data_IF_925148069316
#
_entry.id   IF_925148069316
#
_cell.length_a   1.000
_cell.length_b   1.000
_cell.length_c   1.000
_cell.angle_alpha   90.00
_cell.angle_beta   90.00
_cell.angle_gamma   90.00
#
_symmetry.space_group_name_H-M   'P 1'
#
loop_
_entity.id
_entity.type
_entity.pdbx_description
1 polymer ?
#
# COMPACT_ATOMS: atom_id res chain seq x y z
N UNK A 1 -38.90 10.41 -35.30
CA UNK A 1 -38.96 9.63 -34.34
C UNK A 1 -37.66 8.41 -34.42
N UNK A 2 -36.62 8.47 -33.80
CA UNK A 2 -35.92 7.27 -34.01
C UNK A 2 -35.94 6.35 -32.61
N UNK A 3 -36.60 4.95 -32.73
CA UNK A 3 -36.71 4.22 -31.62
C UNK A 3 -34.93 3.94 -31.42
N UNK A 4 -34.68 4.05 -30.31
CA UNK A 4 -33.60 3.95 -29.13
C UNK A 4 -33.89 2.13 -29.23
N UNK A 5 -32.78 1.15 -29.80
CA UNK A 5 -33.00 0.07 -29.52
C UNK A 5 -32.81 -1.00 -28.12
N UNK A 6 -33.49 -1.32 -27.34
CA UNK A 6 -33.68 -1.68 -26.55
C UNK A 6 -32.14 -2.69 -25.84
N UNK A 7 -32.09 -3.71 -26.62
CA UNK A 7 -30.63 -4.37 -26.72
C UNK A 7 -29.63 -3.30 -26.66
N UNK A 8 -29.45 -2.47 -27.15
CA UNK A 8 -28.01 -1.83 -27.02
C UNK A 8 -27.77 -1.38 -25.84
N UNK A 9 -29.00 -0.74 -24.82
CA UNK A 9 -29.21 -0.02 -23.85
C UNK A 9 -29.28 -1.20 -22.78
N UNK A 10 -29.49 -2.50 -23.02
CA UNK A 10 -29.20 -3.08 -22.05
C UNK A 10 -28.09 -3.82 -22.11
N UNK A 11 -27.31 -3.76 -23.15
CA UNK A 11 -25.66 -4.18 -23.55
C UNK A 11 -25.25 -2.77 -22.86
N UNK A 12 -25.61 -1.67 -23.07
CA UNK A 12 -24.68 -0.41 -22.22
C UNK A 12 -24.79 -0.49 -20.60
N UNK A 13 -26.34 -0.98 -20.16
CA UNK A 13 -26.35 -0.96 -18.83
C UNK A 13 -25.42 -2.10 -18.11
N UNK A 14 -25.37 -3.18 -18.76
CA UNK A 14 -24.59 -4.74 -18.65
C UNK A 14 -22.57 -4.30 -18.52
N UNK A 15 -22.57 -3.02 -19.56
CA UNK A 15 -21.20 -2.64 -19.67
C UNK A 15 -20.90 -1.69 -18.16
N UNK A 16 -21.58 -0.87 -17.83
CA UNK A 16 -22.05 -0.16 -16.82
C UNK A 16 -22.10 -0.77 -15.38
N UNK A 17 -22.90 -1.84 -15.43
CA UNK A 17 -22.35 -2.92 -13.99
C UNK A 17 -21.28 -3.88 -13.49
N UNK A 18 -20.10 -3.50 -14.74
CA UNK A 18 -18.81 -4.12 -14.85
C UNK A 18 -17.79 -3.13 -14.92
N UNK A 19 -17.22 -2.62 -14.32
CA UNK A 19 -16.50 -3.16 -13.10
C UNK A 19 -16.30 -2.19 -12.06
N UNK A 20 -16.64 -1.15 -11.05
CA UNK A 20 -16.56 -0.56 -10.46
C UNK A 20 -15.09 -1.47 -9.68
N UNK A 21 -13.89 -1.07 -10.02
CA UNK A 21 -12.60 -1.69 -9.85
C UNK A 21 -12.68 -1.69 -8.30
N UNK A 22 -12.63 -2.49 -7.52
CA UNK A 22 -12.93 -2.63 -5.98
C UNK A 22 -11.69 -2.13 -5.81
N UNK A 23 -11.94 -0.67 -5.12
CA UNK A 23 -10.82 0.06 -3.49
C UNK A 23 -9.48 -0.10 -4.17
N UNK A 24 -9.13 0.89 -4.79
CA UNK A 24 -7.57 0.91 -4.95
C UNK A 24 -7.03 1.38 -3.36
N UNK A 25 -5.81 0.51 -3.04
CA UNK A 25 -5.34 0.86 -2.13
C UNK A 25 -3.89 1.87 -2.61
N UNK A 26 -3.53 2.99 -1.61
CA UNK A 26 -2.37 3.72 -1.93
C UNK A 26 -1.35 3.22 -0.28
N UNK A 27 -0.38 2.36 -0.86
CA UNK A 27 0.65 2.26 0.62
C UNK A 27 1.52 3.24 -0.20
N UNK A 28 2.08 4.03 1.63
CA UNK A 28 3.43 4.59 1.54
C UNK A 28 4.43 3.81 2.54
N UNK A 29 5.44 3.65 2.33
CA UNK A 29 6.78 3.13 3.08
C UNK A 29 7.50 4.77 3.20
N UNK A 30 8.01 5.10 4.48
CA UNK A 30 8.78 6.73 4.86
C UNK A 30 9.67 6.85 5.58
N UNK A 31 10.95 7.13 5.22
CA UNK A 31 11.99 6.57 5.94
C UNK A 31 12.10 7.70 6.82
N UNK A 32 11.90 7.75 8.26
CA UNK A 32 11.64 8.34 9.50
C UNK A 32 13.46 8.55 10.69
N UNK A 33 14.50 7.40 9.80
CA UNK A 33 15.53 7.08 10.61
C UNK A 33 16.26 8.56 11.26
N UNK A 34 16.24 9.65 10.36
CA UNK A 34 16.84 10.78 10.86
C UNK A 34 17.62 10.98 9.43
N UNK A 35 18.20 12.00 9.76
CA UNK A 35 19.24 12.80 8.42
C UNK A 35 20.12 12.27 8.50
N UNK A 36 20.53 12.15 7.06
CA UNK A 36 21.85 11.22 6.17
C UNK A 36 21.65 9.91 6.35
N UNK A 37 20.65 9.01 6.88
CA UNK A 37 20.25 7.56 7.04
C UNK A 37 19.43 7.13 6.38
N UNK A 38 20.22 6.51 4.91
CA UNK A 38 19.42 5.86 4.08
C UNK A 38 18.63 4.83 4.34
N UNK A 39 17.11 4.25 4.14
CA UNK A 39 16.95 2.93 4.25
C UNK A 39 16.73 2.22 2.75
N UNK A 40 17.17 1.49 2.55
CA UNK A 40 16.97 0.57 1.14
C UNK A 40 15.74 -0.55 1.30
N UNK A 41 14.72 -0.26 0.63
CA UNK A 41 13.71 -0.75 0.60
C UNK A 41 13.18 -1.73 -0.70
N UNK A 42 13.27 -3.42 -0.81
CA UNK A 42 12.43 -4.06 -2.25
C UNK A 42 10.84 -4.46 -1.75
N UNK A 43 10.29 -3.93 -2.41
CA UNK A 43 8.97 -4.49 -1.77
C UNK A 43 8.43 -4.96 -3.46
N UNK A 44 7.67 -6.17 -2.89
CA UNK A 44 6.47 -7.17 -3.66
C UNK A 44 5.66 -7.30 -3.32
N UNK A 45 4.29 -7.86 -4.19
CA UNK A 45 3.16 -8.99 -3.94
C UNK A 45 3.75 -10.59 -3.90
N UNK A 46 3.06 -11.44 -4.37
CA UNK A 46 3.18 -12.56 -5.15
C UNK A 46 3.41 -12.52 -6.53
N UNK A 47 2.55 -11.44 -7.27
CA UNK A 47 2.45 -11.52 -8.57
C UNK A 47 3.01 -10.08 -9.17
N UNK A 48 3.72 -9.20 -8.15
CA UNK A 48 4.14 -8.05 -8.94
C UNK A 48 5.68 -7.32 -7.91
N UNK A 49 6.56 -7.95 -8.37
CA UNK A 49 7.87 -6.92 -8.04
C UNK A 49 7.57 -5.67 -8.32
N UNK A 50 8.18 -4.73 -6.95
CA UNK A 50 8.18 -3.08 -7.35
C UNK A 50 9.50 -2.84 -7.21
N UNK A 51 10.08 -3.62 -6.96
CA UNK A 51 12.06 -3.53 -7.43
C UNK A 51 12.32 -2.47 -6.00
N UNK A 52 13.93 -1.99 -5.91
CA UNK A 52 14.51 -1.40 -4.88
C UNK A 52 14.15 -0.23 -5.15
N UNK A 53 14.26 0.20 -4.08
CA UNK A 53 14.53 1.50 -3.97
C UNK A 53 15.64 2.27 -2.63
N UNK A 54 16.36 3.13 -2.93
CA UNK A 54 17.16 3.59 -1.37
C UNK A 54 16.14 4.94 -1.64
N UNK A 55 15.94 5.29 0.25
CA UNK A 55 15.12 6.28 0.44
C UNK A 55 15.82 7.51 1.12
N UNK A 56 16.35 8.63 0.92
CA UNK A 56 16.41 9.59 1.74
C UNK A 56 15.97 9.88 3.17
N UNK A 57 16.25 10.87 3.77
CA UNK A 57 15.64 10.79 5.44
C UNK A 57 14.12 11.65 4.62
N UNK A 58 13.25 11.11 4.97
CA UNK A 58 11.87 11.63 4.45
C UNK A 58 11.36 11.61 2.50
N UNK A 59 11.86 11.01 2.20
CA UNK A 59 11.66 10.32 1.10
C UNK A 59 10.45 8.94 1.49
N UNK A 60 9.96 8.77 0.25
CA UNK A 60 8.65 7.77 0.24
C UNK A 60 9.21 6.33 -0.76
N UNK A 61 8.85 5.01 -0.67
CA UNK A 61 8.55 4.33 -1.29
C UNK A 61 7.06 4.15 -1.67
N UNK A 62 6.11 4.59 -2.62
CA UNK A 62 4.76 4.32 -2.70
C UNK A 62 4.46 3.71 -3.84
N UNK A 63 2.90 3.47 -3.95
CA UNK A 63 2.59 2.66 -4.91
C UNK A 63 1.14 2.62 -4.56
N UNK A 64 0.62 2.54 -6.02
CA UNK A 64 -1.38 2.49 -5.84
C UNK A 64 -1.53 0.75 -6.37
N UNK A 65 -2.45 0.30 -5.90
CA UNK A 65 -2.40 -1.33 -6.49
C UNK A 65 -4.25 -1.00 -6.29
N UNK A 66 -4.78 -1.92 -6.52
CA UNK A 66 -6.26 -2.80 -6.54
C UNK A 66 -6.31 -3.84 -6.50
N UNK A 67 -7.54 -4.67 -5.65
CA UNK A 67 -7.51 -6.03 -4.82
C UNK A 67 -7.41 -6.78 -5.78
N UNK A 68 -7.67 -6.87 -7.24
CA UNK A 68 -7.35 -8.09 -8.51
C UNK A 68 -5.77 -8.05 -8.56
N UNK A 69 -4.86 -7.09 -8.34
CA UNK A 69 -3.23 -7.29 -8.56
C UNK A 69 -2.37 -7.15 -7.46
N UNK A 70 -3.08 -7.27 -5.95
CA UNK A 70 -2.69 -7.90 -4.77
C UNK A 70 -3.40 -7.36 -3.96
N UNK A 71 -3.05 -8.50 -2.70
CA UNK A 71 -4.26 -8.27 -1.58
C UNK A 71 -3.22 -7.94 0.05
N UNK A 72 -1.82 -8.63 -0.78
CA UNK A 72 -0.40 -8.65 0.67
C UNK A 72 0.43 -7.98 -0.38
N UNK A 73 1.10 -7.18 0.35
CA UNK A 73 2.66 -6.58 -0.02
C UNK A 73 3.42 -7.23 1.22
N UNK A 74 5.05 -7.34 0.67
CA UNK A 74 6.14 -6.97 1.58
C UNK A 74 7.30 -6.65 1.03
N UNK A 75 7.38 -6.23 2.54
CA UNK A 75 8.69 -4.81 1.97
C UNK A 75 10.09 -5.47 2.86
N UNK A 76 11.21 -6.14 1.93
CA UNK A 76 12.67 -6.11 2.49
C UNK A 76 13.29 -5.06 2.63
N UNK A 77 13.55 -4.73 4.45
CA UNK A 77 14.29 -3.36 4.12
C UNK A 77 15.31 -3.40 5.35
N UNK A 78 16.02 -2.56 5.24
CA UNK A 78 17.26 -2.23 5.29
C UNK A 78 18.01 -1.19 5.71
N UNK A 79 18.95 -0.77 6.82
CA UNK A 79 19.66 0.40 6.87
C UNK A 79 20.59 0.26 8.14
N UNK A 80 21.50 0.91 8.03
CA UNK A 80 23.36 -0.06 8.93
C UNK A 80 22.80 -1.04 9.06
N UNK A 81 23.02 -1.91 10.38
CA UNK A 81 23.07 -3.04 10.70
C UNK A 81 21.90 -3.71 10.74
N UNK A 82 20.56 -2.98 10.73
CA UNK A 82 19.22 -3.26 10.87
C UNK A 82 18.53 -4.21 9.34
N UNK A 83 17.62 -5.13 9.38
CA UNK A 83 16.99 -5.71 8.45
C UNK A 83 15.99 -6.67 8.63
N UNK A 84 14.95 -6.36 7.57
CA UNK A 84 13.95 -7.37 8.20
C UNK A 84 13.05 -7.56 6.88
N UNK A 85 12.21 -8.75 6.39
CA UNK A 85 10.80 -9.15 5.57
C UNK A 85 9.35 -8.92 5.89
N UNK A 86 9.04 -7.41 6.19
CA UNK A 86 7.84 -7.13 6.63
C UNK A 86 6.46 -6.90 5.95
N UNK A 87 5.16 -7.59 6.14
CA UNK A 87 4.24 -6.92 5.76
C UNK A 87 3.35 -5.89 6.10
N UNK A 88 3.42 -4.80 4.97
CA UNK A 88 3.36 -3.85 4.51
C UNK A 88 2.00 -3.77 4.32
N UNK A 89 1.27 -4.22 4.27
CA UNK A 89 0.01 -4.46 3.46
C UNK A 89 -0.85 -5.59 3.62
N UNK A 90 -1.72 -6.59 4.24
CA UNK A 90 -2.85 -7.37 3.75
C UNK A 90 -4.50 -6.99 3.92
N UNK A 91 -4.72 -7.15 2.93
CA UNK A 91 -6.25 -6.64 3.11
C UNK A 91 -7.18 -7.01 4.10
N UNK A 92 -7.44 -8.25 4.78
CA UNK A 92 -7.82 -8.79 6.02
C UNK A 92 -7.81 -7.89 7.10
N UNK A 93 -6.85 -7.61 7.30
CA UNK A 93 -5.78 -6.64 8.40
C UNK A 93 -6.39 -5.40 7.92
N UNK A 94 -5.56 -4.59 7.07
CA UNK A 94 -5.39 -3.84 6.93
C UNK A 94 -6.58 -2.63 6.42
N UNK A 95 -7.48 -3.16 5.69
CA UNK A 95 -8.80 -2.60 5.03
C UNK A 95 -9.35 -1.47 6.05
N UNK A 96 -9.62 -2.13 7.32
CA UNK A 96 -10.29 -1.30 8.15
C UNK A 96 -9.05 -0.22 9.32
N UNK A 97 -8.10 -0.89 9.02
CA UNK A 97 -6.88 -0.27 10.28
C UNK A 97 -6.18 1.08 9.00
N UNK A 98 -6.08 1.16 7.66
CA UNK A 98 -5.59 1.91 7.12
C UNK A 98 -7.04 3.18 6.76
N UNK A 99 -6.45 4.52 6.51
CA UNK A 99 -7.21 5.15 6.46
C UNK A 99 -7.89 5.95 5.21
N UNK A 100 -9.17 5.95 4.95
CA UNK A 100 -9.38 6.70 3.33
C UNK A 100 -8.75 6.32 2.21
N UNK A 101 -8.67 4.56 2.35
CA UNK A 101 -7.62 3.62 1.35
C UNK A 101 -6.05 3.98 1.30
N UNK A 102 -5.39 4.95 2.51
CA UNK A 102 -4.14 4.91 2.11
C UNK A 102 -3.14 4.41 3.27
N UNK A 103 -2.45 3.59 3.53
CA UNK A 103 -1.52 2.94 4.46
C UNK A 103 -0.31 3.66 4.79
N UNK A 104 -0.01 3.96 5.79
CA UNK A 104 0.88 5.12 5.96
C UNK A 104 1.84 4.61 6.75
N UNK A 105 3.36 3.78 6.38
CA UNK A 105 4.12 2.87 7.51
C UNK A 105 5.41 4.21 7.52
N UNK A 106 5.73 4.49 8.50
CA UNK A 106 6.68 5.37 8.78
C UNK A 106 7.99 4.48 9.97
N UNK A 107 9.10 4.04 8.95
CA UNK A 107 10.27 3.46 9.25
C UNK A 107 11.61 4.53 10.12
N UNK A 108 10.71 3.98 11.87
CA UNK A 108 11.94 4.47 12.66
C UNK A 108 12.89 3.69 13.49
N UNK A 109 13.76 4.21 14.16
CA UNK A 109 14.99 3.35 14.56
C UNK A 109 15.00 1.96 15.72
N UNK A 110 13.35 2.09 16.28
CA UNK A 110 13.05 0.86 16.87
C UNK A 110 12.40 0.27 15.87
N UNK A 111 11.54 0.94 14.96
CA UNK A 111 10.56 -0.68 13.91
C UNK A 111 9.96 0.43 13.37
N UNK A 112 8.96 -0.64 12.80
CA UNK A 112 7.83 0.19 11.54
C UNK A 112 6.76 0.86 12.56
N UNK A 113 5.66 1.75 12.22
CA UNK A 113 4.63 1.95 12.91
C UNK A 113 3.82 2.30 11.59
N UNK A 114 2.40 1.83 11.76
CA UNK A 114 1.26 1.99 10.53
C UNK A 114 0.62 3.50 11.59
N UNK A 115 0.01 4.32 10.62
CA UNK A 115 -0.70 5.33 10.95
C UNK A 115 -2.15 4.19 11.13
N UNK A 116 -2.96 4.44 12.18
CA UNK A 116 -4.36 3.79 12.38
C UNK A 116 -4.98 4.71 12.45
N UNK A 117 -6.06 5.10 10.99
CA UNK A 117 -6.90 5.83 11.20
C UNK A 117 -8.42 6.05 12.48
N UNK A 118 -8.75 5.05 13.15
CA UNK A 118 -9.19 5.06 13.84
C UNK A 118 -9.08 5.34 15.27
N UNK A 119 -7.30 5.27 15.81
CA UNK A 119 -6.71 5.96 16.75
C UNK A 119 -6.06 7.34 16.52
N UNK A 120 -5.94 7.44 15.42
CA UNK A 120 -5.79 8.84 15.11
C UNK A 120 -4.05 8.79 15.39
N UNK A 121 -2.99 7.88 15.38
CA UNK A 121 -2.18 7.63 15.73
C UNK A 121 -1.12 6.52 14.96
N UNK A 122 0.24 6.74 15.13
CA UNK A 122 0.95 6.10 14.39
C UNK A 122 1.66 4.66 15.75
N UNK A 123 1.01 4.25 15.57
CA UNK A 123 0.90 2.36 16.30
C UNK A 123 2.17 1.40 16.14
N UNK A 124 3.71 1.04 16.74
CA UNK A 124 4.25 0.09 16.77
C UNK A 124 3.98 -1.14 16.14
N UNK A 125 4.14 -1.58 14.78
CA UNK A 125 3.88 -2.78 14.59
C UNK A 125 4.69 -4.11 14.34
N UNK A 126 6.32 -3.68 14.35
CA UNK A 126 7.29 -4.20 13.91
C UNK A 126 8.16 -3.82 14.89
N UNK A 127 9.48 -4.63 15.79
CA UNK A 127 10.22 -4.14 15.95
C UNK A 127 11.24 -4.74 14.88
N UNK A 128 12.58 -3.72 14.86
CA UNK A 128 13.69 -4.37 13.78
C UNK A 128 14.26 -5.60 14.50
N UNK A 129 14.64 -6.67 13.99
CA UNK A 129 15.11 -7.87 14.69
C UNK A 129 16.90 -7.47 15.60
#
# INVERSE_FOLDING_TARGET
MRTLNTNLLLFLALTLLKIQMATAFHVYVINNLGDYTNLTAHCRSKETDLGTRVLEFGAAFDWDFDLGHGFEYWCDMSWAVSHGDFQVFYEPKDAERCGDQKCYWRIDRDGLYLYIKSEDDYKLQFTWP
#
